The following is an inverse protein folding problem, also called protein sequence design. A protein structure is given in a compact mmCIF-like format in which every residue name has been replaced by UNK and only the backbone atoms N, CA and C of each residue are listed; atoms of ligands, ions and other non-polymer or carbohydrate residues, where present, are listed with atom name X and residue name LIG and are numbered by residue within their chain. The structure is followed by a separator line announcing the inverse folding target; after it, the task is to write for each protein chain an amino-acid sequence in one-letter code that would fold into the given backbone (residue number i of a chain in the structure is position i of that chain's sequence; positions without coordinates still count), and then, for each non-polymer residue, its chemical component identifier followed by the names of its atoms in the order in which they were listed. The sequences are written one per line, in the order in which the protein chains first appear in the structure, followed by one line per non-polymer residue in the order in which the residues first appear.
data_IF_194710747626
#
_entry.id   IF_194710747626
#
_cell.length_a   1.000
_cell.length_b   1.000
_cell.length_c   1.000
_cell.angle_alpha   90.00
_cell.angle_beta   90.00
_cell.angle_gamma   90.00
#
_symmetry.space_group_name_H-M   'P 1'
#
loop_
_entity.id
_entity.type
_entity.pdbx_description
1 polymer ?
#
# COMPACT_ATOMS: atom_id res chain seq x y z
N UNK A 1 -24.01 4.12 9.04
CA UNK A 1 -23.24 3.01 8.07
C UNK A 1 -22.16 2.60 8.21
N UNK A 2 -21.48 2.00 8.55
CA UNK A 2 -19.60 1.72 8.98
C UNK A 2 -19.36 0.62 8.38
N UNK A 3 -18.48 0.53 7.35
CA UNK A 3 -17.52 -0.38 6.60
C UNK A 3 -16.06 -0.32 7.10
N UNK A 4 -15.60 -1.13 7.22
CA UNK A 4 -13.93 -1.62 7.30
C UNK A 4 -13.22 -2.71 6.18
N UNK A 5 -12.10 -2.52 5.65
CA UNK A 5 -11.62 -2.68 4.60
C UNK A 5 -10.31 -3.23 5.23
N UNK A 6 -9.97 -4.41 4.38
CA UNK A 6 -8.37 -4.42 5.08
C UNK A 6 -7.70 -5.48 3.85
N UNK A 7 -6.68 -5.02 2.84
CA UNK A 7 -6.19 -5.55 1.85
C UNK A 7 -4.43 -5.96 2.38
N UNK A 8 -4.17 -6.90 1.57
CA UNK A 8 -2.77 -7.23 1.85
C UNK A 8 -2.22 -7.60 0.29
N UNK A 9 -0.59 -7.36 0.03
CA UNK A 9 0.15 -7.80 -1.26
C UNK A 9 1.57 -8.37 -0.66
N UNK A 10 1.87 -9.37 -1.07
CA UNK A 10 2.96 -10.09 -1.05
C UNK A 10 4.10 -10.40 -2.68
N UNK A 11 4.97 -9.90 -2.87
CA UNK A 11 5.97 -10.29 -3.51
C UNK A 11 7.03 -11.14 -2.83
N UNK A 12 7.40 -12.32 -3.52
CA UNK A 12 8.59 -12.76 -3.10
C UNK A 12 10.01 -12.22 -3.63
N UNK A 13 11.10 -13.44 -3.26
CA UNK A 13 12.52 -12.72 -3.94
C UNK A 13 12.33 -12.64 -6.14
N UNK A 14 12.84 -11.26 -6.47
CA UNK A 14 12.40 -11.24 -8.02
C UNK A 14 13.98 -11.02 -8.30
N UNK A 15 14.20 -11.10 -9.33
CA UNK A 15 15.04 -10.95 -10.33
C UNK A 15 15.44 -9.45 -11.38
N UNK A 16 16.40 -9.04 -11.42
CA UNK A 16 16.16 -7.72 -12.78
C UNK A 16 17.13 -8.15 -13.60
N UNK A 17 18.53 -8.94 -13.63
CA UNK A 17 19.17 -9.61 -14.14
C UNK A 17 18.60 -11.06 -14.92
N UNK A 18 18.93 -11.26 -16.16
CA UNK A 18 18.18 -12.48 -16.65
C UNK A 18 18.81 -13.73 -16.27
N UNK A 19 20.23 -13.61 -15.86
CA UNK A 19 20.87 -14.45 -14.99
C UNK A 19 20.51 -14.81 -13.33
N UNK A 20 19.69 -13.91 -13.31
CA UNK A 20 19.59 -13.63 -11.61
C UNK A 20 20.55 -13.73 -10.94
N UNK A 21 21.75 -13.09 -11.44
CA UNK A 21 23.16 -12.49 -11.00
C UNK A 21 22.81 -11.54 -9.87
N UNK A 22 21.75 -10.75 -9.03
CA UNK A 22 21.31 -10.16 -8.26
C UNK A 22 22.11 -10.21 -6.98
N UNK A 23 22.36 -9.95 -6.38
CA UNK A 23 22.88 -10.45 -4.95
C UNK A 23 22.29 -9.17 -3.80
N UNK A 24 22.31 -8.30 -4.51
CA UNK A 24 21.72 -7.11 -3.51
C UNK A 24 20.25 -6.69 -3.45
N UNK A 25 19.05 -7.21 -3.42
CA UNK A 25 18.29 -6.89 -3.82
C UNK A 25 17.13 -5.79 -3.29
N UNK A 26 17.76 -5.17 -1.87
CA UNK A 26 16.89 -3.42 -0.87
C UNK A 26 17.68 -2.69 -1.61
N UNK A 27 17.91 -2.32 -2.36
CA UNK A 27 18.62 -1.43 -3.17
C UNK A 27 17.87 -0.70 -4.48
N UNK A 28 17.81 0.87 -4.85
CA UNK A 28 17.70 1.57 -5.96
C UNK A 28 17.83 0.77 -6.98
N UNK A 29 17.20 0.63 -8.00
CA UNK A 29 17.52 -0.25 -9.47
C UNK A 29 17.24 -1.72 -9.26
N UNK A 30 17.00 -2.30 -8.37
CA UNK A 30 16.68 -3.90 -7.51
C UNK A 30 15.16 -4.21 -7.79
N UNK A 31 15.23 -5.26 -7.23
CA UNK A 31 14.08 -5.75 -7.18
C UNK A 31 13.55 -6.81 -5.36
N UNK A 32 12.99 -5.92 -4.33
CA UNK A 32 12.87 -6.21 -3.47
C UNK A 32 12.21 -7.45 -3.25
N UNK A 33 11.93 -8.16 -2.30
CA UNK A 33 10.51 -8.84 -1.66
C UNK A 33 9.98 -7.74 -0.83
N UNK A 34 8.64 -7.90 -0.82
CA UNK A 34 7.70 -7.17 -0.30
C UNK A 34 6.63 -7.86 0.49
N UNK A 35 5.97 -6.95 1.35
CA UNK A 35 4.34 -7.23 2.34
C UNK A 35 3.94 -6.19 2.27
N UNK A 36 3.23 -5.51 1.65
CA UNK A 36 1.81 -4.23 2.09
C UNK A 36 0.80 -4.86 2.46
N UNK A 37 0.30 -4.07 3.65
CA UNK A 37 -0.98 -4.40 3.96
C UNK A 37 -1.49 -3.03 4.56
N UNK A 38 -3.15 -3.18 3.70
CA UNK A 38 -3.82 -1.50 3.71
C UNK A 38 -5.14 -1.44 4.42
N UNK A 39 -5.34 -0.69 5.13
CA UNK A 39 -6.88 -0.67 5.56
C UNK A 39 -7.19 0.34 5.33
N UNK A 40 -9.00 0.65 5.26
CA UNK A 40 -9.54 1.45 4.98
C UNK A 40 -10.82 1.25 5.64
N UNK A 41 -10.81 2.57 6.50
CA UNK A 41 -12.87 2.45 6.84
C UNK A 41 -13.85 4.19 6.15
N UNK A 42 -15.09 3.55 6.46
CA UNK A 42 -15.65 4.50 5.92
C UNK A 42 -16.88 4.11 7.06
N UNK A 43 -17.32 5.82 7.04
CA UNK A 43 -18.32 5.92 8.29
C UNK A 43 -19.13 6.98 7.23
N UNK A 44 -20.72 6.51 7.25
CA UNK A 44 -21.61 7.34 6.80
C UNK A 44 -22.43 8.05 8.44
N UNK A 45 -22.13 9.19 8.27
CA UNK A 45 -22.29 9.90 9.23
C UNK A 45 -23.84 10.88 9.43
N UNK A 46 -24.25 11.10 8.06
CA UNK A 46 -25.71 11.89 7.81
C UNK A 46 -26.19 11.45 6.88
N UNK A 47 -27.23 11.40 6.40
CA UNK A 47 -28.12 10.98 5.35
C UNK A 47 -27.30 11.37 3.97
N UNK A 48 -26.65 12.16 3.75
CA UNK A 48 -26.35 12.32 2.43
C UNK A 48 -24.29 12.48 2.63
N UNK A 49 -23.71 11.89 3.71
CA UNK A 49 -22.06 12.58 3.91
C UNK A 49 -21.24 11.36 4.76
N UNK A 50 -20.78 10.59 3.69
CA UNK A 50 -20.07 9.86 4.14
C UNK A 50 -18.07 10.09 4.54
N UNK A 51 -17.62 9.83 5.91
CA UNK A 51 -16.19 10.14 6.07
C UNK A 51 -15.32 8.81 5.62
N UNK A 52 -14.36 8.71 5.14
CA UNK A 52 -13.14 7.86 4.46
C UNK A 52 -11.90 8.25 5.33
N UNK A 53 -11.40 7.20 5.81
CA UNK A 53 -10.02 7.21 6.47
C UNK A 53 -9.62 6.10 6.03
N UNK A 54 -8.28 5.96 5.52
CA UNK A 54 -7.04 4.63 5.40
C UNK A 54 -5.68 5.17 5.10
N UNK A 55 -5.05 3.99 6.02
CA UNK A 55 -3.57 3.82 5.94
C UNK A 55 -2.84 2.94 4.13
N UNK A 56 -2.47 3.06 3.78
CA UNK A 56 -1.60 2.33 2.97
C UNK A 56 -0.24 2.20 3.08
N UNK A 57 0.47 0.76 3.17
CA UNK A 57 1.38 0.38 3.66
C UNK A 57 1.43 0.84 5.62
N UNK A 58 0.39 -0.18 6.01
CA UNK A 58 0.64 0.07 7.20
C UNK A 58 1.52 -0.73 8.33
N UNK A 59 2.46 -1.63 7.65
CA UNK A 59 3.96 -2.57 8.19
C UNK A 59 4.69 -1.11 8.11
N UNK A 60 4.89 0.01 6.78
CA UNK A 60 5.96 1.00 6.28
C UNK A 60 7.31 -0.02 5.85
N UNK A 61 7.01 -0.91 5.18
CA UNK A 61 7.77 -1.76 4.22
C UNK A 61 8.42 -1.13 3.63
N UNK A 62 9.71 -1.00 3.69
CA UNK A 62 10.53 -0.14 2.18
C UNK A 62 11.54 -1.50 1.34
N UNK A 63 10.39 -0.87 0.57
CA UNK A 63 11.04 -2.22 -1.08
C UNK A 63 11.12 -0.97 -2.55
N UNK A 64 11.97 -1.60 -3.03
CA UNK A 64 12.26 -1.37 -4.29
C UNK A 64 11.81 -2.08 -5.70
N UNK A 65 11.44 -1.77 -6.33
CA UNK A 65 10.94 -2.54 -7.78
C UNK A 65 11.44 -1.54 -8.75
N UNK A 66 13.27 -1.51 -9.25
CA UNK A 66 13.61 -0.58 -10.12
C UNK A 66 13.42 1.39 -9.64
N UNK A 67 12.91 1.88 -8.79
CA UNK A 67 12.40 2.63 -7.77
C UNK A 67 12.01 2.59 -6.44
N UNK A 68 12.38 3.51 -5.51
CA UNK A 68 11.45 2.70 -4.22
C UNK A 68 10.19 3.18 -4.61
N UNK A 69 9.42 2.01 -3.72
CA UNK A 69 7.97 1.97 -3.69
C UNK A 69 7.30 3.11 -2.52
N UNK A 70 5.85 3.66 -2.90
CA UNK A 70 5.29 4.28 -1.53
C UNK A 70 5.45 3.96 -0.33
N UNK A 71 5.76 4.43 0.57
CA UNK A 71 6.17 4.25 2.36
C UNK A 71 4.52 4.70 2.19
N UNK A 72 4.72 4.47 4.30
CA UNK A 72 3.01 4.36 4.51
C UNK A 72 2.54 5.67 4.09
N UNK A 73 1.63 5.11 3.48
CA UNK A 73 0.64 6.87 2.79
C UNK A 73 -0.84 6.91 4.23
N UNK A 74 -1.37 8.03 4.89
CA UNK A 74 -2.11 8.09 5.06
C UNK A 74 -3.34 9.43 4.13
N UNK A 75 -4.61 8.82 4.31
CA UNK A 75 -5.14 9.97 3.29
C UNK A 75 -6.65 10.34 3.88
N UNK A 76 -7.86 11.10 3.57
CA UNK A 76 -8.86 10.99 4.39
C UNK A 76 -9.84 12.00 3.13
N UNK A 77 -10.89 11.31 3.37
CA UNK A 77 -11.84 12.25 2.31
C UNK A 77 -13.24 11.97 2.53
N UNK A 78 -14.07 13.56 2.57
CA UNK A 78 -15.77 13.58 2.70
C UNK A 78 -16.34 13.12 1.56
N UNK A 79 -17.26 12.36 1.60
CA UNK A 79 -18.23 12.30 -0.38
C UNK A 79 -19.12 12.47 0.54
N UNK A 80 -19.77 13.60 -1.00
CA UNK A 80 -21.44 13.85 -1.04
C UNK A 80 -21.95 13.44 -1.62
N UNK A 81 -23.64 12.74 -1.44
CA UNK A 81 -24.06 12.37 -2.30
C UNK A 81 -25.56 13.26 -2.43
N UNK A 82 -25.53 13.46 -3.50
CA UNK A 82 -26.95 14.57 -4.19
C UNK A 82 -28.18 14.24 -4.45
#
# INVERSE_FOLDING_TARGET
DFTLSLGARFSGRQYINLDNSDINPNTYRSASRFTMVDIKANYKFADRFTASLGVDNLTNDKAYVSHPLPQRTLYAQIKFDY
#
